data_IF_459679368870
#
_entry.id   IF_459679368870
#
_cell.length_a   1.000
_cell.length_b   1.000
_cell.length_c   1.000
_cell.angle_alpha   90.00
_cell.angle_beta   90.00
_cell.angle_gamma   90.00
#
_symmetry.space_group_name_H-M   'P 1'
#
loop_
_entity.id
_entity.type
_entity.pdbx_description
1 polymer ?
#
# COMPACT_ATOMS: atom_id res chain seq x y z
N UNK A 1 -12.69 15.42 45.24
CA UNK A 1 -11.68 15.78 44.75
C UNK A 1 -11.22 14.75 43.81
N UNK A 2 -10.52 13.91 44.55
CA UNK A 2 -9.70 12.78 44.47
C UNK A 2 -10.10 11.70 42.43
N UNK A 3 -11.29 11.76 42.41
CA UNK A 3 -11.81 11.27 41.51
C UNK A 3 -11.83 12.15 39.62
N UNK A 4 -11.39 13.64 40.34
CA UNK A 4 -11.43 14.22 39.04
C UNK A 4 -9.42 14.54 39.04
N UNK A 5 -8.49 14.13 39.63
CA UNK A 5 -7.60 13.53 39.67
C UNK A 5 -6.67 12.39 38.74
N UNK A 6 -7.68 11.79 38.70
CA UNK A 6 -7.45 10.60 38.49
C UNK A 6 -7.98 10.24 36.91
N UNK A 7 -9.14 10.59 36.56
CA UNK A 7 -9.87 11.33 35.39
C UNK A 7 -8.58 11.83 34.66
N UNK A 8 -8.07 13.07 34.86
CA UNK A 8 -7.25 14.24 34.57
C UNK A 8 -5.66 13.35 34.49
N UNK A 9 -5.51 12.84 35.31
CA UNK A 9 -3.61 11.62 35.31
C UNK A 9 -3.92 10.57 33.97
N UNK A 10 -5.31 10.07 33.84
CA UNK A 10 -5.65 9.15 32.69
C UNK A 10 -5.89 9.77 31.32
N UNK A 11 -6.35 10.66 31.12
CA UNK A 11 -6.28 11.79 30.08
C UNK A 11 -5.02 12.02 29.70
N UNK A 12 -4.29 12.27 30.88
CA UNK A 12 -2.95 12.48 30.12
C UNK A 12 -2.09 11.89 29.91
N UNK A 13 -2.18 10.91 30.22
CA UNK A 13 -1.77 9.32 29.88
C UNK A 13 -1.97 8.22 28.45
N UNK A 14 -3.15 8.67 28.31
CA UNK A 14 -3.83 8.77 27.04
C UNK A 14 -3.46 9.34 25.84
N UNK A 15 -3.33 10.97 25.96
CA UNK A 15 -2.70 12.44 25.01
C UNK A 15 -1.32 11.14 25.05
N UNK A 16 -0.21 11.78 26.14
CA UNK A 16 1.12 11.04 25.97
C UNK A 16 1.46 10.14 25.43
N UNK A 17 0.06 9.09 25.03
CA UNK A 17 0.31 7.39 24.35
C UNK A 17 -0.07 8.27 22.67
N UNK A 18 -0.61 9.02 23.05
CA UNK A 18 -2.11 8.94 21.47
C UNK A 18 -0.91 10.13 20.07
N UNK A 19 -0.43 11.36 21.40
CA UNK A 19 -0.31 12.43 20.79
C UNK A 19 1.11 12.35 19.77
N UNK A 20 2.21 11.37 20.66
CA UNK A 20 3.43 10.90 19.62
C UNK A 20 3.06 9.94 18.04
N UNK A 21 1.90 9.23 18.23
CA UNK A 21 1.70 8.44 17.44
C UNK A 21 0.70 9.52 16.10
N UNK A 22 0.43 10.61 16.82
CA UNK A 22 -0.31 11.37 15.85
C UNK A 22 0.49 12.43 15.37
N UNK A 23 1.50 12.89 15.85
CA UNK A 23 2.47 13.41 15.09
C UNK A 23 3.13 12.97 14.11
N UNK A 24 3.62 11.48 14.91
CA UNK A 24 4.23 10.90 13.53
C UNK A 24 3.63 10.19 12.70
N UNK A 25 2.52 9.96 12.84
CA UNK A 25 1.12 10.11 11.36
C UNK A 25 1.10 11.60 10.90
N UNK A 26 1.08 12.37 11.39
CA UNK A 26 0.91 13.76 10.51
C UNK A 26 2.38 14.28 9.77
N UNK A 27 3.14 13.87 10.44
CA UNK A 27 4.93 14.50 9.79
C UNK A 27 5.28 13.89 8.69
N UNK A 28 4.63 12.11 8.78
CA UNK A 28 5.08 11.15 7.56
C UNK A 28 3.58 11.11 6.64
N UNK A 29 2.85 11.56 6.76
CA UNK A 29 1.38 12.07 5.90
C UNK A 29 1.64 12.38 4.49
N UNK A 30 3.18 13.72 4.18
CA UNK A 30 3.48 13.36 3.21
C UNK A 30 4.82 12.92 2.34
N UNK A 31 5.21 11.72 3.20
CA UNK A 31 6.31 10.99 3.05
C UNK A 31 5.79 9.78 2.34
N UNK A 32 5.14 9.30 1.75
CA UNK A 32 4.46 8.14 0.59
C UNK A 32 5.36 8.15 -0.02
N UNK A 33 6.27 9.53 -1.18
CA UNK A 33 7.25 9.23 -1.61
C UNK A 33 7.76 8.59 -1.69
N UNK A 34 8.20 8.10 -0.69
CA UNK A 34 9.50 7.30 -0.43
C UNK A 34 8.39 6.10 0.99
N UNK A 35 7.65 5.35 0.35
CA UNK A 35 7.37 3.96 1.03
C UNK A 35 8.37 3.27 1.77
N UNK A 36 9.42 2.88 1.26
CA UNK A 36 10.48 2.25 2.04
C UNK A 36 11.05 2.77 3.09
N UNK A 37 11.11 3.87 3.34
CA UNK A 37 11.35 4.86 4.08
C UNK A 37 10.51 5.09 5.34
N UNK A 38 9.44 4.79 4.99
CA UNK A 38 8.39 4.88 5.36
C UNK A 38 8.12 3.94 6.12
N UNK A 39 8.11 2.26 5.91
CA UNK A 39 7.62 0.83 6.26
C UNK A 39 9.60 1.41 7.06
N UNK A 40 10.31 1.00 7.43
CA UNK A 40 11.66 0.72 7.68
C UNK A 40 11.11 1.77 9.16
N UNK A 41 10.86 3.03 9.02
CA UNK A 41 10.95 4.02 10.13
C UNK A 41 9.71 3.32 11.12
N UNK A 42 8.35 2.57 10.67
CA UNK A 42 7.95 1.98 11.74
C UNK A 42 7.84 0.81 12.18
N UNK A 43 8.96 0.08 11.22
CA UNK A 43 9.44 -1.38 11.35
C UNK A 43 10.48 -1.00 12.89
N UNK A 44 11.59 0.44 13.12
CA UNK A 44 12.34 0.33 13.68
C UNK A 44 12.10 1.08 15.01
N UNK A 45 10.21 1.28 15.12
CA UNK A 45 9.66 1.76 16.05
C UNK A 45 9.40 1.13 17.38
N UNK A 46 8.82 1.12 17.99
CA UNK A 46 8.30 0.69 19.38
C UNK A 46 7.16 0.02 18.72
N UNK A 47 6.64 0.44 17.65
CA UNK A 47 5.30 -0.52 17.56
C UNK A 47 5.51 -0.80 16.11
N UNK A 48 6.18 -1.72 16.28
CA UNK A 48 6.72 -2.70 14.54
C UNK A 48 6.24 -3.21 14.91
N UNK A 49 4.93 -3.84 16.07
CA UNK A 49 4.17 -5.36 15.80
C UNK A 49 3.13 -4.96 15.38
N UNK A 50 2.65 -3.39 15.24
CA UNK A 50 1.64 -2.66 14.26
C UNK A 50 1.68 -2.22 12.79
N UNK A 51 3.28 -2.36 12.80
CA UNK A 51 3.48 -2.23 11.41
C UNK A 51 2.53 -2.30 10.47
N UNK A 52 2.12 -3.28 10.11
CA UNK A 52 1.38 -3.61 8.78
C UNK A 52 -0.01 -2.74 8.93
N UNK A 53 -0.60 -2.76 10.06
CA UNK A 53 -1.34 -2.01 10.25
C UNK A 53 -1.73 -0.29 10.58
N UNK A 54 -0.54 0.14 10.51
CA UNK A 54 0.00 1.24 10.69
C UNK A 54 -0.04 1.97 9.35
N UNK A 55 1.16 1.22 8.32
CA UNK A 55 0.99 1.46 7.45
C UNK A 55 0.14 1.45 6.49
N UNK A 56 -1.10 0.52 6.17
CA UNK A 56 -2.01 0.17 5.50
C UNK A 56 -3.18 1.63 5.86
N UNK A 57 -3.21 2.23 7.22
CA UNK A 57 -3.79 3.38 7.35
C UNK A 57 -3.62 4.42 7.53
N UNK A 58 -2.11 4.83 7.21
CA UNK A 58 -1.06 6.15 6.53
C UNK A 58 -1.70 6.07 4.94
N UNK A 59 -1.67 4.90 4.34
CA UNK A 59 -1.54 4.60 2.59
C UNK A 59 -3.24 5.09 2.49
N UNK A 60 -4.12 4.50 3.26
CA UNK A 60 -5.39 5.12 3.04
C UNK A 60 -6.22 6.24 3.84
N UNK A 61 -5.36 6.98 4.49
CA UNK A 61 -5.17 8.00 4.24
C UNK A 61 -4.74 9.57 2.99
N UNK A 62 -3.66 8.76 2.48
CA UNK A 62 -3.06 9.67 1.07
C UNK A 62 -3.67 9.17 0.19
N UNK A 63 -3.71 7.94 0.04
CA UNK A 63 -4.80 7.53 -1.49
C UNK A 63 -6.24 6.94 -0.59
N UNK A 64 -7.07 8.02 -0.71
CA UNK A 64 -8.87 7.49 0.08
C UNK A 64 -9.30 6.53 -0.91
N UNK A 65 -9.11 6.29 -2.23
CA UNK A 65 -9.68 5.34 -2.92
C UNK A 65 -9.35 4.03 -2.30
N UNK A 66 -8.01 4.33 -2.10
CA UNK A 66 -7.50 2.68 -1.75
C UNK A 66 -8.36 2.35 -0.60
N UNK A 67 -9.10 2.70 0.38
CA UNK A 67 -9.99 2.51 1.99
C UNK A 67 -11.37 1.98 1.12
N UNK A 68 -11.61 1.80 0.11
CA UNK A 68 -13.05 1.33 -0.51
C UNK A 68 -12.35 -0.10 -0.60
N UNK A 69 -11.26 -0.75 -1.04
CA UNK A 69 -10.55 -2.18 -0.47
C UNK A 69 -9.88 -2.63 1.27
N UNK A 70 -10.36 -3.50 1.76
CA UNK A 70 -9.92 -4.18 3.05
C UNK A 70 -8.44 -4.91 2.49
N UNK A 71 -7.58 -3.91 2.13
CA UNK A 71 -6.17 -4.03 1.93
C UNK A 71 -5.33 -4.26 3.13
N UNK A 72 -4.19 -4.76 3.37
CA UNK A 72 -3.63 -5.44 4.33
C UNK A 72 -2.15 -5.24 3.36
N UNK A 73 -0.94 -4.33 3.57
CA UNK A 73 0.75 -4.84 3.42
C UNK A 73 0.46 -5.75 4.05
N UNK A 74 1.43 -6.88 3.19
CA UNK A 74 1.99 -7.83 4.48
C UNK A 74 3.37 -7.55 4.29
N UNK A 75 4.21 -7.00 3.15
CA UNK A 75 6.02 -7.20 2.91
C UNK A 75 5.80 -5.70 2.18
N UNK A 76 6.49 -5.23 2.27
CA UNK A 76 7.43 -4.01 1.63
C UNK A 76 8.82 -4.09 1.78
N UNK A 77 9.79 -4.18 0.44
CA UNK A 77 11.02 -4.08 0.42
C UNK A 77 11.13 -3.61 -1.45
N UNK A 78 12.32 -3.15 -1.61
CA UNK A 78 12.93 -2.52 -2.34
C UNK A 78 12.43 -2.66 -3.98
N UNK A 79 11.58 -2.54 -4.26
CA UNK A 79 10.86 -2.79 -5.39
C UNK A 79 9.98 -4.37 -5.41
N UNK A 80 9.34 -4.84 -4.18
CA UNK A 80 8.39 -5.99 -4.06
C UNK A 80 7.85 -5.50 -3.03
N UNK A 81 6.46 -5.38 -2.94
CA UNK A 81 4.92 -5.58 -2.10
C UNK A 81 4.38 -6.59 -2.57
N UNK A 82 4.22 -7.18 -1.44
CA UNK A 82 2.89 -8.19 -0.82
C UNK A 82 1.81 -7.74 -0.23
N UNK A 83 0.58 -7.52 -0.35
CA UNK A 83 -0.75 -7.09 -0.31
C UNK A 83 -1.85 -8.76 -0.09
N UNK A 84 -2.67 -8.40 0.85
CA UNK A 84 -3.88 -9.30 0.77
C UNK A 84 -5.24 -8.32 0.37
N UNK A 85 -5.89 -8.29 0.10
CA UNK A 85 -7.48 -8.16 0.10
C UNK A 85 -8.27 -9.60 0.72
N UNK A 86 -9.53 -9.26 1.51
CA UNK A 86 -10.12 -9.91 2.19
C UNK A 86 -11.73 -9.69 1.38
N UNK A 87 -12.21 -11.09 0.74
CA UNK A 87 -13.54 -10.59 0.13
C UNK A 87 -14.81 -9.57 1.18
N UNK A 88 -15.59 -9.00 0.93
CA UNK A 88 -16.63 -8.35 1.45
C UNK A 88 -17.52 -8.46 0.51
N UNK A 89 -18.82 -7.69 1.16
CA UNK A 89 -20.04 -7.86 0.15
C UNK A 89 -19.98 -6.49 -0.46
N UNK A 90 -19.48 -5.64 0.31
CA UNK A 90 -19.18 -4.37 -0.99
C UNK A 90 -18.58 -4.28 -2.01
N UNK A 91 -17.44 -5.51 -1.93
CA UNK A 91 -16.58 -5.48 -3.38
C UNK A 91 -17.23 -6.55 -3.95
N UNK A 92 -18.07 -7.35 -4.31
CA UNK A 92 -18.80 -8.31 -4.90
C UNK A 92 -19.63 -7.99 -6.34
N UNK A 93 -19.28 -8.65 -7.25
CA UNK A 93 -20.25 -8.60 -8.61
C UNK A 93 -21.25 -9.12 -8.48
N UNK A 94 -21.74 -9.05 -9.47
CA UNK A 94 -23.36 -10.62 -9.81
C UNK A 94 -22.99 -11.22 -9.87
N UNK A 95 -21.45 -11.82 -10.03
CA UNK A 95 -21.39 -13.25 -10.22
C UNK A 95 -20.76 -14.15 -9.01
N UNK A 96 -21.30 -13.63 -7.57
CA UNK A 96 -20.57 -13.74 -5.80
C UNK A 96 -19.07 -13.78 -6.43
N UNK A 97 -18.47 -13.07 -6.60
CA UNK A 97 -16.87 -12.64 -6.58
C UNK A 97 -16.26 -11.25 -6.82
N UNK A 98 -15.43 -11.21 -6.03
CA UNK A 98 -14.50 -10.26 -5.87
C UNK A 98 -14.59 -9.03 -7.40
N UNK A 99 -15.33 -7.55 -7.68
CA UNK A 99 -14.98 -7.50 -9.00
C UNK A 99 -13.64 -7.12 -9.47
N UNK A 100 -13.88 -6.94 -10.56
CA UNK A 100 -12.78 -6.87 -11.75
C UNK A 100 -11.89 -5.47 -11.43
N UNK A 101 -12.93 -4.29 -11.28
CA UNK A 101 -12.46 -3.04 -10.86
C UNK A 101 -11.29 -2.87 -9.52
N UNK A 102 -12.14 -3.50 -7.91
CA UNK A 102 -11.60 -3.69 -6.96
C UNK A 102 -9.93 -4.80 -6.92
N UNK A 103 -9.94 -5.74 -8.77
CA UNK A 103 -8.80 -6.17 -8.72
C UNK A 103 -7.98 -5.68 -9.52
N UNK A 104 -8.71 -4.37 -10.38
CA UNK A 104 -7.08 -3.51 -11.14
C UNK A 104 -7.04 -2.39 -9.61
N UNK A 105 -8.04 -1.71 -8.61
CA UNK A 105 -7.58 -0.69 -7.76
C UNK A 105 -6.17 -1.75 -6.86
N UNK A 106 -6.31 -3.15 -6.32
CA UNK A 106 -5.56 -3.67 -5.84
C UNK A 106 -4.16 -4.19 -6.48
N UNK A 107 -3.95 -4.15 -7.91
CA UNK A 107 -3.06 -4.47 -8.66
C UNK A 107 -2.28 -2.92 -8.79
N UNK A 108 -2.39 -1.77 -9.13
CA UNK A 108 -2.68 -0.45 -9.06
C UNK A 108 -1.82 0.23 -7.51
N UNK A 109 -2.22 -0.22 -6.76
CA UNK A 109 -1.61 0.42 -5.27
C UNK A 109 -0.76 -0.62 -5.20
N UNK A 110 -0.45 -1.86 -5.35
CA UNK A 110 0.45 -3.06 -4.57
C UNK A 110 1.74 -2.66 -6.05
N UNK A 111 1.18 -2.14 -7.65
CA UNK A 111 2.48 -2.05 -8.43
C UNK A 111 2.96 -0.60 -8.37
N UNK A 112 2.14 0.59 -8.02
CA UNK A 112 2.58 1.78 -7.76
C UNK A 112 3.93 1.79 -6.32
N UNK A 113 3.06 0.85 -5.07
CA UNK A 113 4.07 1.34 -4.29
C UNK A 113 5.49 -0.18 -4.52
N UNK A 114 5.39 -0.57 -5.36
CA UNK A 114 6.94 -1.61 -5.67
C UNK A 114 7.61 -0.37 -6.13
N UNK A 115 7.04 0.58 -7.52
CA UNK A 115 7.32 1.18 -8.56
C UNK A 115 7.92 2.23 -7.43
N UNK A 116 7.37 3.30 -6.29
CA UNK A 116 7.68 3.99 -5.35
C UNK A 116 9.44 3.93 -4.82
N UNK A 117 9.12 2.78 -4.43
CA UNK A 117 9.83 2.18 -3.63
C UNK A 117 11.54 1.80 -4.47
N UNK A 118 11.77 2.26 -6.04
CA UNK A 118 12.44 2.54 -6.88
C UNK A 118 12.73 4.17 -7.17
N UNK A 119 12.32 4.52 -6.57
CA UNK A 119 12.55 5.93 -7.19
C UNK A 119 13.48 6.47 -6.29
N UNK A 120 14.25 7.68 -6.49
CA UNK A 120 14.67 8.96 -5.60
C UNK A 120 14.11 9.81 -5.64
N UNK A 121 14.43 11.03 -4.63
CA UNK A 121 13.44 11.96 -4.09
C UNK A 121 13.38 12.88 -5.34
N UNK A 122 14.34 13.02 -6.20
CA UNK A 122 13.66 14.09 -7.46
C UNK A 122 13.51 13.41 -8.72
N UNK A 123 13.20 12.27 -8.57
CA UNK A 123 12.41 11.15 -9.59
C UNK A 123 10.86 11.37 -9.63
N UNK A 124 10.04 11.11 -11.00
CA UNK A 124 8.97 11.09 -11.02
C UNK A 124 8.44 9.71 -11.96
N UNK A 125 7.29 9.10 -11.27
CA UNK A 125 6.46 8.37 -12.04
C UNK A 125 4.78 8.45 -11.83
N UNK A 126 4.07 8.41 -12.48
CA UNK A 126 2.63 8.14 -13.21
C UNK A 126 2.84 7.08 -13.96
N UNK A 127 1.31 6.48 -13.70
CA UNK A 127 0.31 5.39 -14.42
C UNK A 127 0.04 6.08 -15.93
N UNK A 128 0.53 5.48 -16.72
CA UNK A 128 -0.05 5.77 -18.06
C UNK A 128 -1.42 4.55 -18.68
N UNK A 129 -0.86 3.28 -18.65
CA UNK A 129 -1.34 2.19 -18.76
C UNK A 129 -1.49 1.33 -17.57
N UNK A 130 -2.95 0.31 -17.38
CA UNK A 130 -3.37 -0.76 -16.75
C UNK A 130 -3.83 -1.28 -17.60
N UNK A 131 -3.60 -3.00 -17.64
CA UNK A 131 -4.10 -3.99 -18.73
C UNK A 131 -4.20 -4.97 -17.46
N UNK A 132 -5.50 -5.68 -17.79
CA UNK A 132 -6.08 -6.92 -16.55
C UNK A 132 -6.41 -7.62 -17.59
N UNK A 133 -5.46 -9.30 -17.28
CA UNK A 133 -5.74 -10.40 -17.39
C UNK A 133 -6.64 -11.05 -16.29
N UNK A 134 -7.95 -11.41 -16.52
CA UNK A 134 -8.25 -12.48 -15.47
C UNK A 134 -8.61 -14.21 -16.26
N UNK A 135 -8.24 -14.94 -15.38
CA UNK A 135 -7.99 -16.15 -15.66
C UNK A 135 -8.91 -16.94 -14.78
N UNK A 136 -9.63 -16.64 -13.15
CA UNK A 136 -10.42 -17.27 -12.74
C UNK A 136 -10.75 -16.15 -11.85
N UNK A 137 -12.66 -16.38 -11.31
CA UNK A 137 -13.34 -15.81 -10.42
C UNK A 137 -12.79 -15.84 -8.81
N UNK A 138 -12.36 -14.14 -8.54
CA UNK A 138 -11.83 -14.24 -7.47
C UNK A 138 -12.65 -14.38 -6.33
N UNK A 139 -12.48 -15.16 -5.58
CA UNK A 139 -13.15 -15.25 -4.39
C UNK A 139 -12.48 -15.53 -3.13
N UNK A 140 -12.62 -15.51 -1.75
CA UNK A 140 -12.19 -15.02 -0.68
C UNK A 140 -11.14 -14.78 -0.19
N UNK A 141 -9.64 -14.46 0.52
CA UNK A 141 -8.41 -13.89 0.37
C UNK A 141 -8.36 -13.73 -0.83
N UNK A 142 -7.58 -12.94 -1.23
CA UNK A 142 -6.19 -13.03 -1.84
C UNK A 142 -5.30 -12.20 -1.60
N UNK A 143 -4.22 -13.06 -2.32
CA UNK A 143 -2.72 -12.18 -2.35
C UNK A 143 -2.06 -11.56 -3.52
N UNK A 144 -2.22 -10.29 -3.56
CA UNK A 144 -1.36 -9.78 -4.79
C UNK A 144 0.50 -9.48 -4.51
N UNK A 145 0.97 -9.60 -5.38
CA UNK A 145 2.67 -9.99 -5.14
C UNK A 145 3.14 -8.48 -6.79
N UNK A 146 3.56 -7.82 -6.45
CA UNK A 146 4.62 -6.96 -7.66
C UNK A 146 6.04 -6.87 -7.03
N UNK A 147 6.63 -7.11 -8.73
CA UNK A 147 8.02 -7.24 -8.78
C UNK A 147 8.33 -5.89 -9.96
N UNK A 148 9.02 -4.67 -9.18
CA UNK A 148 9.48 -4.02 -9.81
C UNK A 148 11.22 -3.10 -10.13
N UNK A 149 11.24 -3.92 -11.09
CA UNK A 149 13.06 -3.70 -11.59
C UNK A 149 13.28 -2.56 -12.11
N UNK A 150 14.04 -1.50 -11.61
CA UNK A 150 14.45 -0.32 -12.51
C UNK A 150 15.76 -0.21 -12.75
N UNK A 151 16.09 -0.04 -14.18
CA UNK A 151 17.52 0.35 -14.59
C UNK A 151 17.39 1.90 -14.86
N UNK A 152 18.84 2.32 -14.11
CA UNK A 152 18.67 3.95 -13.87
C UNK A 152 19.33 4.31 -15.51
N UNK A 153 18.17 5.26 -15.87
CA UNK A 153 18.49 6.03 -16.98
C UNK A 153 18.17 7.63 -16.64
N UNK A 154 18.95 8.29 -17.70
CA UNK A 154 18.57 9.87 -17.79
C UNK A 154 16.91 10.68 -18.62
N UNK A 155 16.30 11.04 -17.74
CA UNK A 155 15.16 12.04 -18.66
C UNK A 155 13.73 10.93 -18.72
N UNK A 156 12.91 10.93 -19.78
CA UNK A 156 11.53 10.61 -19.17
C UNK A 156 11.55 9.16 -20.57
N UNK A 157 11.17 7.85 -19.76
CA UNK A 157 10.82 6.92 -20.66
C UNK A 157 9.72 6.21 -19.88
N UNK A 158 9.07 5.27 -21.01
CA UNK A 158 7.86 4.39 -20.21
C UNK A 158 8.58 2.74 -19.79
N UNK A 159 8.06 2.30 -19.06
CA UNK A 159 8.79 1.08 -17.79
C UNK A 159 7.52 0.32 -18.22
N UNK A 160 7.61 -0.94 -17.62
CA UNK A 160 6.15 -1.64 -17.89
C UNK A 160 6.20 -2.71 -16.66
N UNK A 161 5.59 -3.14 -15.68
CA UNK A 161 5.69 -3.95 -14.55
C UNK A 161 4.20 -4.36 -14.34
N UNK A 162 4.92 -5.72 -13.72
CA UNK A 162 3.49 -6.99 -13.60
C UNK A 162 3.09 -6.86 -12.10
N UNK A 163 1.87 -7.33 -11.86
CA UNK A 163 1.12 -7.78 -10.42
C UNK A 163 0.44 -9.20 -11.01
N UNK A 164 0.94 -10.14 -10.03
CA UNK A 164 -0.05 -11.46 -9.73
C UNK A 164 -0.78 -11.25 -8.61
N UNK A 165 -1.78 -11.72 -9.49
CA UNK A 165 -2.89 -12.04 -8.19
C UNK A 165 -3.77 -13.25 -7.47
N UNK A 166 -3.08 -13.97 -6.37
CA UNK A 166 -3.77 -15.16 -6.17
C UNK A 166 -4.48 -15.74 -5.51
N UNK A 167 -5.24 -17.21 -5.22
CA UNK A 167 -6.20 -17.15 -3.95
C UNK A 167 -5.41 -17.42 -2.79
N UNK A 168 -5.93 -18.65 -2.15
CA UNK A 168 -5.70 -18.71 -0.74
C UNK A 168 -4.80 -19.86 -0.99
N UNK A 169 -5.24 -20.96 -2.32
CA UNK A 169 -4.62 -21.89 -2.72
C UNK A 169 -2.72 -21.80 -3.71
N UNK A 170 -2.23 -20.59 -3.42
CA UNK A 170 -1.64 -20.06 -4.12
C UNK A 170 -2.30 -19.89 -5.82
N UNK A 171 -3.08 -20.79 -6.39
CA UNK A 171 -3.72 -20.17 -7.89
C UNK A 171 -3.35 -19.00 -8.31
N UNK A 172 -3.50 -19.03 -9.66
CA UNK A 172 -3.51 -17.63 -10.27
C UNK A 172 -4.40 -17.17 -10.50
N UNK A 173 -5.16 -15.94 -10.11
CA UNK A 173 -6.57 -15.47 -10.51
C UNK A 173 -6.58 -14.37 -11.31
N UNK A 174 -5.58 -13.54 -11.68
CA UNK A 174 -5.74 -12.76 -12.38
C UNK A 174 -3.83 -12.11 -12.44
N UNK A 175 -3.35 -11.22 -13.44
CA UNK A 175 -2.42 -11.13 -14.27
C UNK A 175 -3.17 -9.16 -14.63
N UNK A 176 -1.82 -8.45 -13.37
CA UNK A 176 -2.27 -6.89 -13.83
C UNK A 176 -0.52 -6.19 -14.70
N UNK A 177 -0.78 -5.33 -16.15
CA UNK A 177 0.13 -5.37 -16.55
C UNK A 177 0.22 -3.36 -16.49
N UNK A 178 1.39 -2.74 -16.19
CA UNK A 178 1.25 -1.18 -15.54
C UNK A 178 2.20 -1.13 -16.13
N UNK A 179 1.89 0.28 -17.37
CA UNK A 179 2.56 1.20 -18.10
C UNK A 179 2.88 2.01 -17.33
N UNK A 180 4.10 2.64 -16.58
CA UNK A 180 4.53 4.13 -16.20
C UNK A 180 5.59 4.79 -16.53
N UNK A 181 4.89 5.94 -17.02
CA UNK A 181 5.83 7.28 -17.64
C UNK A 181 6.61 7.69 -16.45
N UNK A 182 8.10 7.39 -16.25
CA UNK A 182 9.28 7.35 -15.14
C UNK A 182 9.91 8.78 -16.27
N UNK A 183 10.34 9.45 -15.21
CA UNK A 183 11.23 10.95 -15.32
C UNK A 183 11.79 10.93 -14.12
N UNK A 184 13.34 10.35 -14.09
CA UNK A 184 14.29 9.94 -13.57
C UNK A 184 15.64 11.18 -14.22
N UNK A 185 16.19 11.87 -12.76
CA UNK A 185 17.15 12.67 -12.68
C UNK A 185 18.61 11.85 -11.96
N UNK A 186 19.86 12.85 -12.96
CA UNK A 186 20.96 11.99 -12.55
C UNK A 186 21.17 12.82 -10.78
N UNK A 187 21.65 12.53 -9.83
CA UNK A 187 21.11 12.79 -8.67
C UNK A 187 21.91 14.05 -8.07
#
# INVERSE_FOLDING_TARGET
MELNLIVLASLGTLLLAVLPGALFLYSNLFKLRDPLTLWKAIGDSPLYFCRNWIFTTILGFINPYSRTLPLKILELDQGRVVATVKEKNSLRNPFNSIHAVALCLLAETVGGLAMFTKLGKKDRGILKGLKMEYYKKARGTLTAESGFQLERFAGKREVVSSVRILDADLVLVAVAELTWSLELKDE
#
